data_IF_487761197425
#
_entry.id   IF_487761197425
#
_cell.length_a   1.000
_cell.length_b   1.000
_cell.length_c   1.000
_cell.angle_alpha   90.00
_cell.angle_beta   90.00
_cell.angle_gamma   90.00
#
_symmetry.space_group_name_H-M   'P 1'
#
loop_
_entity.id
_entity.type
_entity.pdbx_description
1 polymer ?
#
# COMPACT_ATOMS: atom_id res chain seq x y z
N UNK A 1 4.91 -13.12 17.26
CA UNK A 1 5.88 -13.43 17.19
C UNK A 1 6.47 -11.72 15.56
N UNK A 2 5.86 -12.61 14.68
CA UNK A 2 6.34 -11.89 13.28
C UNK A 2 6.15 -10.02 13.11
N UNK A 3 5.66 -10.05 13.81
CA UNK A 3 4.74 -8.06 14.35
C UNK A 3 6.14 -7.40 14.69
N UNK A 4 6.52 -8.27 16.09
CA UNK A 4 7.68 -7.29 16.24
C UNK A 4 8.65 -7.65 15.42
N UNK A 5 9.27 -8.78 14.83
CA UNK A 5 10.17 -8.66 13.86
C UNK A 5 10.01 -7.48 12.65
N UNK A 6 8.89 -7.16 11.93
CA UNK A 6 8.60 -6.28 11.62
C UNK A 6 8.72 -4.73 12.28
N UNK A 7 8.54 -4.92 13.30
CA UNK A 7 8.32 -3.16 13.57
C UNK A 7 9.40 -2.86 13.75
N UNK A 8 10.54 -4.33 14.65
CA UNK A 8 12.12 -3.67 15.44
C UNK A 8 12.67 -3.63 14.20
N UNK A 9 12.13 -4.34 13.03
CA UNK A 9 13.00 -4.22 11.80
C UNK A 9 13.13 -2.87 11.23
N UNK A 10 12.13 -2.49 10.87
CA UNK A 10 11.47 -1.28 10.32
C UNK A 10 12.33 -0.04 10.86
N UNK A 11 11.83 0.26 12.53
CA UNK A 11 12.66 0.99 13.34
C UNK A 11 13.99 1.09 13.36
N UNK A 12 14.50 -0.07 13.53
CA UNK A 12 15.55 -0.34 12.72
C UNK A 12 16.75 -0.15 12.16
N UNK A 13 15.89 -0.08 10.55
CA UNK A 13 16.48 0.01 9.32
C UNK A 13 16.05 1.62 9.20
N UNK A 14 15.21 2.13 9.09
CA UNK A 14 15.06 3.64 8.89
C UNK A 14 16.07 4.70 9.65
N UNK A 15 16.42 4.36 11.15
CA UNK A 15 17.05 4.87 11.41
C UNK A 15 18.85 4.85 11.70
N UNK A 16 19.19 3.66 11.10
CA UNK A 16 20.37 2.89 10.39
C UNK A 16 20.70 3.78 9.52
N UNK A 17 19.61 3.90 8.03
CA UNK A 17 19.31 4.33 6.32
C UNK A 17 19.94 6.16 7.21
N UNK A 18 18.89 6.64 7.62
CA UNK A 18 19.05 7.63 8.31
C UNK A 18 20.29 8.59 9.08
N UNK A 19 21.10 7.67 9.60
CA UNK A 19 22.42 8.41 10.49
C UNK A 19 23.29 7.89 10.00
N UNK A 20 23.92 9.33 8.94
CA UNK A 20 25.41 9.51 8.68
C UNK A 20 26.48 10.21 9.84
N UNK A 21 27.36 10.33 10.57
CA UNK A 21 27.70 8.53 11.15
C UNK A 21 26.45 8.29 11.72
N UNK A 22 27.02 6.72 11.43
CA UNK A 22 25.59 5.69 12.63
C UNK A 22 25.51 5.88 13.84
N UNK A 23 25.31 6.91 14.88
CA UNK A 23 25.57 6.79 16.44
C UNK A 23 24.05 5.61 17.03
N UNK A 24 26.21 4.38 17.26
CA UNK A 24 25.37 3.60 18.04
C UNK A 24 25.00 3.57 19.77
N UNK A 25 25.03 4.75 20.06
CA UNK A 25 24.37 5.02 21.46
C UNK A 25 23.31 5.77 21.94
N UNK A 26 22.21 6.03 19.96
CA UNK A 26 21.37 6.08 20.00
C UNK A 26 20.02 5.27 20.37
N UNK A 27 19.60 5.37 21.65
CA UNK A 27 18.42 4.25 22.45
C UNK A 27 17.18 3.77 21.27
N UNK A 28 17.10 4.46 20.50
CA UNK A 28 15.58 4.45 19.73
C UNK A 28 16.25 3.26 18.62
N UNK A 29 17.70 3.20 18.21
CA UNK A 29 18.08 2.08 17.16
C UNK A 29 18.37 0.76 17.93
N UNK A 30 18.98 0.50 19.56
CA UNK A 30 19.75 -0.29 20.07
C UNK A 30 17.82 -0.42 20.37
N UNK A 31 16.87 0.24 20.97
CA UNK A 31 15.65 -0.40 21.28
C UNK A 31 14.68 -1.25 19.86
N UNK A 32 15.01 -0.72 18.75
CA UNK A 32 14.54 -1.67 17.08
C UNK A 32 15.19 -2.65 17.60
N UNK A 33 17.03 -2.63 17.56
CA UNK A 33 17.41 -4.16 17.13
C UNK A 33 17.34 -4.77 18.30
N UNK A 34 17.10 -4.55 19.75
CA UNK A 34 16.18 -5.40 20.43
C UNK A 34 15.14 -6.11 20.49
N UNK A 35 13.88 -5.10 20.26
CA UNK A 35 12.44 -5.65 19.76
C UNK A 35 12.36 -7.05 18.45
N UNK A 36 13.55 -6.67 17.46
CA UNK A 36 13.58 -7.64 16.27
C UNK A 36 14.08 -8.45 16.93
N UNK A 37 15.13 -8.77 17.97
CA UNK A 37 15.75 -9.75 18.17
C UNK A 37 15.04 -10.88 19.35
N UNK A 38 14.40 -9.71 20.39
CA UNK A 38 13.02 -10.48 21.01
C UNK A 38 11.98 -11.26 20.19
N UNK A 39 11.70 -10.44 19.04
CA UNK A 39 10.49 -11.17 18.06
C UNK A 39 11.03 -12.74 17.42
N UNK A 40 12.51 -12.38 17.02
CA UNK A 40 12.69 -13.89 16.43
C UNK A 40 12.84 -15.09 17.45
N UNK A 41 13.55 -14.26 18.75
CA UNK A 41 13.62 -15.85 19.68
C UNK A 41 12.03 -15.99 20.21
N UNK A 42 11.03 -15.22 20.05
CA UNK A 42 9.50 -15.42 20.13
C UNK A 42 9.52 -16.46 19.47
N UNK A 43 9.46 -16.11 17.95
CA UNK A 43 9.23 -16.59 16.54
C UNK A 43 9.88 -18.20 16.97
N UNK A 44 11.06 -18.49 17.50
CA UNK A 44 11.48 -19.90 17.28
C UNK A 44 10.93 -20.81 18.39
N UNK A 45 10.93 -20.37 19.79
CA UNK A 45 10.00 -20.31 20.94
C UNK A 45 8.60 -20.86 21.16
N UNK A 46 8.29 -20.50 19.89
CA UNK A 46 6.67 -20.24 19.51
C UNK A 46 6.40 -21.39 18.65
N UNK A 47 7.06 -21.44 17.29
CA UNK A 47 6.70 -21.82 16.29
C UNK A 47 7.61 -22.58 15.42
N UNK A 48 8.50 -22.77 16.02
CA UNK A 48 9.91 -23.57 16.12
C UNK A 48 10.44 -23.65 14.80
N UNK A 49 11.31 -24.35 13.77
CA UNK A 49 11.34 -24.81 12.59
C UNK A 49 10.10 -23.84 11.43
N UNK A 50 8.89 -24.02 11.63
CA UNK A 50 7.71 -23.88 10.55
C UNK A 50 7.98 -22.36 10.72
N UNK A 51 8.11 -21.51 11.77
CA UNK A 51 7.99 -20.16 11.75
C UNK A 51 8.87 -19.56 10.75
N UNK A 52 9.87 -20.06 10.54
CA UNK A 52 11.32 -19.40 9.85
C UNK A 52 10.57 -19.84 8.55
N UNK A 53 10.18 -20.66 7.94
CA UNK A 53 9.67 -20.88 6.93
C UNK A 53 8.14 -19.77 6.45
N UNK A 54 7.76 -19.28 7.20
CA UNK A 54 6.57 -18.42 7.13
C UNK A 54 6.84 -16.94 7.06
N UNK A 55 8.32 -16.49 7.35
CA UNK A 55 8.71 -15.21 7.40
C UNK A 55 8.85 -14.39 5.70
N UNK A 56 9.09 -15.44 4.37
CA UNK A 56 9.10 -15.64 3.30
C UNK A 56 7.44 -14.43 2.49
N UNK A 57 7.03 -15.52 3.07
CA UNK A 57 5.43 -15.17 3.00
C UNK A 57 4.81 -13.94 3.33
N UNK A 58 5.30 -13.87 4.81
CA UNK A 58 4.28 -12.57 5.44
C UNK A 58 5.21 -11.68 4.29
N UNK A 59 6.53 -11.13 4.43
CA UNK A 59 7.17 -9.97 4.05
C UNK A 59 6.91 -10.05 1.82
N UNK A 60 6.63 -11.45 1.10
CA UNK A 60 6.01 -11.34 -0.15
C UNK A 60 4.37 -10.67 0.01
N UNK A 61 3.86 -10.84 1.17
CA UNK A 61 2.54 -9.90 1.10
C UNK A 61 2.62 -8.69 1.24
N UNK A 62 3.63 -8.18 1.92
CA UNK A 62 3.48 -6.68 2.36
C UNK A 62 4.55 -6.04 1.05
N UNK A 63 5.17 -7.27 0.36
CA UNK A 63 5.71 -6.30 -0.80
C UNK A 63 4.57 -6.31 -1.98
N UNK A 64 3.44 -6.89 -2.32
CA UNK A 64 2.62 -7.14 -2.92
C UNK A 64 1.67 -5.83 -2.61
N UNK A 65 1.57 -5.23 -1.26
CA UNK A 65 1.20 -3.66 -1.16
C UNK A 65 1.77 -2.22 -1.70
N UNK A 66 3.22 -2.66 -1.46
CA UNK A 66 4.11 -1.74 -2.23
C UNK A 66 3.47 -1.17 -3.23
N UNK A 67 2.79 -2.27 -4.39
CA UNK A 67 2.64 -1.67 -6.00
C UNK A 67 1.53 -0.44 -5.24
N UNK A 68 0.54 -0.54 -4.39
CA UNK A 68 -0.35 0.50 -4.16
C UNK A 68 0.23 1.41 -3.87
N UNK A 69 1.20 1.95 -3.56
CA UNK A 69 2.24 2.83 -3.10
C UNK A 69 2.89 3.25 -4.36
N UNK A 70 3.38 2.58 -4.96
CA UNK A 70 4.11 2.88 -6.39
C UNK A 70 3.27 3.54 -7.43
N UNK A 71 1.78 3.12 -7.52
CA UNK A 71 0.73 3.95 -8.29
C UNK A 71 0.94 5.37 -7.33
N UNK A 72 0.58 5.28 -6.62
CA UNK A 72 0.10 6.76 -5.98
C UNK A 72 1.30 7.50 -6.15
N UNK A 73 3.02 7.17 -5.81
CA UNK A 73 4.02 7.91 -6.21
C UNK A 73 4.09 8.28 -7.61
N UNK A 74 3.80 7.20 -8.95
CA UNK A 74 4.11 7.60 -9.88
C UNK A 74 2.71 8.49 -10.37
N UNK A 75 0.97 8.94 -9.72
CA UNK A 75 0.58 9.79 -9.84
C UNK A 75 1.41 11.05 -9.28
N UNK A 76 1.52 11.44 -8.53
CA UNK A 76 2.44 12.46 -8.06
C UNK A 76 3.61 13.19 -8.74
N UNK A 77 4.50 12.24 -9.05
CA UNK A 77 5.37 12.29 -10.14
C UNK A 77 4.77 13.06 -12.02
N UNK A 78 3.87 12.14 -11.90
CA UNK A 78 2.70 13.08 -13.32
C UNK A 78 2.53 14.50 -12.70
N UNK A 79 1.74 14.58 -11.84
CA UNK A 79 1.39 15.77 -11.47
C UNK A 79 2.12 16.96 -11.40
N UNK A 80 3.26 16.42 -10.60
CA UNK A 80 4.45 17.88 -10.61
C UNK A 80 5.44 17.68 -12.23
N UNK A 81 5.32 16.80 -13.01
CA UNK A 81 6.18 16.75 -14.65
C UNK A 81 4.55 18.21 -15.11
N UNK A 82 3.16 18.09 -15.00
CA UNK A 82 2.45 18.61 -15.26
C UNK A 82 3.08 20.42 -15.35
N UNK A 83 2.78 20.40 -13.81
CA UNK A 83 3.05 21.46 -12.76
C UNK A 83 4.48 21.99 -13.45
N UNK A 84 5.67 21.33 -13.85
CA UNK A 84 6.81 22.22 -14.39
C UNK A 84 6.64 22.33 -15.76
N UNK A 85 5.89 22.03 -16.24
CA UNK A 85 5.75 22.26 -18.10
C UNK A 85 4.70 23.64 -18.10
N UNK A 86 3.80 23.99 -17.07
CA UNK A 86 2.98 25.01 -16.66
C UNK A 86 3.96 25.82 -16.19
N UNK A 87 4.46 25.77 -15.56
CA UNK A 87 5.47 27.13 -14.75
C UNK A 87 6.05 27.32 -16.06
N UNK A 88 7.01 26.46 -16.35
CA UNK A 88 7.82 26.97 -17.73
C UNK A 88 7.14 27.80 -19.26
N UNK A 89 5.77 27.68 -18.85
CA UNK A 89 4.81 28.23 -20.18
C UNK A 89 4.22 29.71 -19.40
N UNK A 90 4.52 30.15 -18.46
CA UNK A 90 3.97 31.34 -17.62
C UNK A 90 4.76 32.57 -18.31
N UNK A 91 6.30 32.32 -18.27
CA UNK A 91 6.81 33.73 -19.17
C UNK A 91 6.55 33.99 -20.75
N UNK A 92 6.16 33.30 -21.17
CA UNK A 92 5.79 33.28 -22.41
C UNK A 92 4.32 34.30 -23.28
N UNK A 93 4.26 34.70 -22.37
CA UNK A 93 3.34 35.63 -22.87
C UNK A 93 1.58 35.59 -22.85
N UNK A 94 0.78 36.11 -23.14
CA UNK A 94 -0.97 35.91 -23.47
C UNK A 94 -0.77 34.24 -23.45
N UNK A 95 -0.83 34.06 -24.72
CA UNK A 95 -0.31 32.71 -25.17
C UNK A 95 0.32 31.30 -24.48
N UNK A 96 1.52 32.06 -24.14
CA UNK A 96 1.62 30.73 -22.99
C UNK A 96 1.04 30.51 -21.90
N UNK A 97 0.19 31.97 -20.96
CA UNK A 97 -0.91 32.10 -19.74
C UNK A 97 -1.76 30.21 -20.68
N UNK A 98 -2.85 30.85 -21.59
CA UNK A 98 -3.33 29.99 -21.88
C UNK A 98 -3.45 28.85 -22.34
N UNK A 99 -2.02 28.51 -23.35
CA UNK A 99 -1.54 27.17 -23.25
C UNK A 99 -1.15 26.41 -22.14
N UNK A 100 -0.99 27.27 -21.02
CA UNK A 100 -0.51 26.60 -19.88
C UNK A 100 -2.39 26.28 -18.51
N UNK A 101 -2.87 27.11 -19.24
CA UNK A 101 -4.26 26.65 -18.29
C UNK A 101 -5.00 25.82 -18.75
N UNK A 102 -4.90 25.13 -20.07
CA UNK A 102 -5.15 24.02 -20.82
C UNK A 102 -4.84 23.29 -20.37
N UNK A 103 -3.13 23.14 -20.48
CA UNK A 103 -2.48 22.11 -20.12
C UNK A 103 -2.55 21.41 -18.20
N UNK A 104 -2.60 22.57 -17.71
CA UNK A 104 -3.09 22.63 -16.04
C UNK A 104 -4.35 21.21 -16.04
N UNK A 105 -5.25 22.05 -16.33
CA UNK A 105 -6.91 21.76 -16.23
C UNK A 105 -7.29 20.35 -17.08
N UNK A 106 -6.63 20.05 -18.13
CA UNK A 106 -6.39 18.41 -19.15
C UNK A 106 -5.66 17.61 -18.42
N UNK A 107 -4.25 18.17 -18.49
CA UNK A 107 -3.17 16.96 -17.60
C UNK A 107 -3.64 16.66 -16.12
N UNK A 108 -4.09 17.72 -15.74
CA UNK A 108 -4.91 17.39 -13.80
C UNK A 108 -6.39 16.34 -14.07
N UNK A 109 -6.93 16.46 -14.76
CA UNK A 109 -8.05 16.24 -15.21
C UNK A 109 -7.68 14.49 -15.55
N UNK A 110 -7.28 14.16 -16.33
CA UNK A 110 -6.73 13.08 -16.50
C UNK A 110 -5.96 12.28 -15.76
N UNK A 111 -4.73 13.00 -15.12
CA UNK A 111 -4.31 12.38 -14.09
C UNK A 111 -4.86 11.79 -12.71
N UNK A 112 -6.13 12.87 -12.55
CA UNK A 112 -7.39 12.47 -11.65
C UNK A 112 -7.64 11.29 -12.04
N UNK A 113 -8.05 10.72 -13.12
CA UNK A 113 -9.36 9.65 -13.22
C UNK A 113 -8.42 8.43 -13.20
N UNK A 114 -7.02 8.52 -13.89
CA UNK A 114 -5.91 7.74 -13.86
C UNK A 114 -5.56 7.01 -12.45
N UNK A 115 -5.71 7.93 -11.40
CA UNK A 115 -5.12 7.77 -9.88
C UNK A 115 -6.28 7.30 -9.17
N UNK A 116 -7.45 7.76 -9.60
CA UNK A 116 -8.59 6.66 -9.17
C UNK A 116 -8.71 5.76 -9.39
N UNK A 117 -8.67 5.46 -10.90
CA UNK A 117 -9.04 3.55 -11.38
C UNK A 117 -8.06 2.92 -11.48
N UNK A 118 -6.65 3.10 -11.11
CA UNK A 118 -5.56 2.28 -11.24
C UNK A 118 -5.51 1.48 -9.82
N UNK A 119 -5.59 2.55 -8.85
CA UNK A 119 -5.36 2.27 -7.59
C UNK A 119 -6.74 1.03 -7.21
N UNK A 120 -7.68 1.48 -7.86
CA UNK A 120 -8.74 0.76 -7.55
C UNK A 120 -8.92 -0.69 -7.94
N UNK A 121 -8.42 -0.63 -9.27
CA UNK A 121 -8.21 -2.14 -9.87
C UNK A 121 -7.23 -2.90 -9.09
N UNK A 122 -5.75 -2.13 -8.68
CA UNK A 122 -5.22 -3.15 -7.90
C UNK A 122 -5.60 -3.70 -6.66
N UNK A 123 -6.42 -2.90 -6.24
CA UNK A 123 -6.90 -2.96 -4.86
C UNK A 123 -7.88 -4.17 -4.96
N UNK A 124 -8.13 -3.92 -6.31
CA UNK A 124 -9.58 -5.29 -6.40
C UNK A 124 -8.89 -6.43 -6.13
N UNK A 125 -7.59 -6.86 -7.02
CA UNK A 125 -6.78 -7.92 -7.08
C UNK A 125 -6.21 -8.00 -5.63
N UNK A 126 -5.49 -7.33 -5.09
CA UNK A 126 -5.26 -7.74 -3.45
C UNK A 126 -5.95 -8.48 -2.99
N UNK A 127 -7.30 -7.40 -2.61
CA UNK A 127 -8.24 -8.23 -1.75
C UNK A 127 -8.67 -9.71 -2.43
N UNK A 128 -8.99 -10.00 -3.96
CA UNK A 128 -9.47 -11.37 -4.61
C UNK A 128 -8.20 -12.20 -4.30
N UNK A 129 -7.02 -11.62 -4.64
CA UNK A 129 -6.20 -12.95 -4.62
C UNK A 129 -5.48 -13.20 -3.91
N UNK A 130 -5.22 -12.50 -2.43
CA UNK A 130 -4.27 -11.91 -1.46
C UNK A 130 -5.16 -12.29 -0.07
N UNK A 131 -5.99 -11.35 -0.51
CA UNK A 131 -6.95 -12.08 1.27
C UNK A 131 -7.70 -12.68 1.53
N UNK A 132 -8.76 -13.05 -0.05
CA UNK A 132 -9.65 -14.00 -0.07
C UNK A 132 -8.79 -15.46 0.22
N UNK A 133 -7.82 -15.55 -0.77
CA UNK A 133 -7.18 -17.18 -0.61
C UNK A 133 -7.14 -17.34 0.68
N UNK A 134 -6.74 -16.49 1.67
CA UNK A 134 -6.32 -16.52 3.04
C UNK A 134 -7.82 -16.75 3.95
N UNK A 135 -8.66 -16.75 3.94
CA UNK A 135 -9.80 -16.29 4.84
C UNK A 135 -11.12 -16.82 4.36
N UNK A 136 -11.14 -16.96 2.97
CA UNK A 136 -12.26 -17.46 2.10
C UNK A 136 -12.25 -18.98 1.29
N UNK A 137 -13.48 -19.70 2.14
CA UNK A 137 -12.94 -21.45 1.71
C UNK A 137 -14.47 -21.21 1.06
N UNK A 138 -14.27 -21.47 -0.18
CA UNK A 138 -15.25 -21.47 -1.83
C UNK A 138 -16.09 -23.07 -1.49
N UNK A 139 -17.29 -22.94 -2.25
CA UNK A 139 -18.06 -24.07 -1.64
C UNK A 139 -19.40 -24.16 -1.04
N UNK A 140 -19.33 -22.76 -0.21
CA UNK A 140 -20.65 -22.85 0.74
C UNK A 140 -22.27 -22.60 -0.52
N UNK A 141 -23.30 -23.44 0.53
CA UNK A 141 -24.59 -23.12 -0.22
C UNK A 141 -24.74 -21.89 0.29
N UNK A 142 -25.55 -21.45 -0.88
CA UNK A 142 -26.31 -20.20 -1.03
C UNK A 142 -27.53 -20.49 -0.03
N UNK A 143 -27.33 -19.30 1.07
CA UNK A 143 -28.49 -18.98 1.70
C UNK A 143 -29.72 -19.17 1.11
N UNK A 144 -30.54 -19.84 1.32
CA UNK A 144 -31.84 -19.79 0.48
C UNK A 144 -32.40 -19.68 2.02
N UNK A 145 -33.56 -17.95 2.13
CA UNK A 145 -34.26 -17.90 2.96
C UNK A 145 -35.95 -18.18 2.92
N UNK A 146 -36.37 -19.39 4.38
CA UNK A 146 -37.68 -19.47 4.18
C UNK A 146 -38.71 -18.34 4.71
N UNK A 147 -38.90 -18.37 3.15
CA UNK A 147 -39.98 -17.08 2.66
C UNK A 147 -40.65 -17.79 1.22
N UNK A 148 -42.10 -17.24 1.58
CA UNK A 148 -42.41 -17.19 0.28
C UNK A 148 -42.51 -15.90 -0.36
N UNK A 149 -42.58 -15.96 -1.48
CA UNK A 149 -42.18 -14.78 -2.49
C UNK A 149 -43.80 -14.89 -2.56
N UNK A 150 -44.04 -13.83 -2.23
CA UNK A 150 -45.33 -13.05 -2.25
C UNK A 150 -45.58 -12.17 -3.59
N UNK A 151 -46.42 -13.23 -4.34
CA UNK A 151 -46.50 -12.31 -5.85
C UNK A 151 -47.84 -11.83 -5.84
N UNK A 152 -48.77 -12.05 -4.87
CA UNK A 152 -49.98 -11.18 -4.96
C UNK A 152 -50.58 -11.12 -3.60
N UNK A 153 -50.57 -10.11 -2.92
CA UNK A 153 -51.92 -9.66 -1.61
C UNK A 153 -52.44 -8.64 -2.17
N UNK A 154 -53.88 -9.24 -1.89
CA UNK A 154 -55.39 -8.59 -1.93
C UNK A 154 -55.53 -8.52 0.07
N UNK A 155 -55.73 -7.54 -0.01
CA UNK A 155 -56.06 -6.64 1.41
C UNK A 155 -57.14 -7.16 2.07
#
# INVERSE_FOLDING_TARGET
>A
SWILIIIGGMVFFVIFLGSDPVDWGNITLLAGLGIMVLGIVLLLAGEGMFGVLELPSILSNILSYTRLFAIGLSSLGIALAFNSIVAGMWGAGIAGMIGGAIIFFLGHLVNMFLALLAPSLHALRLHYVEWMTKFFEGGGVLYEPFGRERVYTEV
#
